data_IF_225301242451
#
_entry.id   IF_225301242451
#
_cell.length_a   1.000
_cell.length_b   1.000
_cell.length_c   1.000
_cell.angle_alpha   90.00
_cell.angle_beta   90.00
_cell.angle_gamma   90.00
#
_symmetry.space_group_name_H-M   'P 1'
#
loop_
_entity.id
_entity.type
_entity.pdbx_description
1 polymer ?
#
# COMPACT_ATOMS: atom_id res chain seq x y z
N UNK A 1 -13.79 5.86 -22.31
CA UNK A 1 -12.25 5.18 -21.64
C UNK A 1 -11.56 5.85 -21.51
N UNK A 2 -11.26 5.78 -20.62
CA UNK A 2 -10.14 6.45 -20.10
C UNK A 2 -9.59 6.03 -18.57
N UNK A 3 -8.47 5.89 -18.49
CA UNK A 3 -7.99 6.15 -17.18
C UNK A 3 -6.99 4.71 -16.38
N UNK A 4 -6.66 3.94 -17.35
CA UNK A 4 -6.17 2.55 -16.50
C UNK A 4 -4.44 2.92 -16.08
N UNK A 5 -4.00 3.64 -17.35
CA UNK A 5 -2.48 4.35 -16.96
C UNK A 5 -1.98 4.31 -16.15
N UNK A 6 -3.47 6.06 -15.64
CA UNK A 6 -2.97 6.87 -14.55
C UNK A 6 -2.98 6.25 -13.08
N UNK A 7 -4.05 4.90 -12.88
CA UNK A 7 -4.34 4.29 -11.99
C UNK A 7 -2.90 3.70 -11.98
N UNK A 8 -2.54 3.00 -12.76
CA UNK A 8 -1.21 2.02 -12.21
C UNK A 8 0.18 2.92 -12.06
N UNK A 9 0.38 4.15 -12.52
CA UNK A 9 1.33 4.96 -11.98
C UNK A 9 0.87 4.92 -10.26
N UNK A 10 -0.42 5.80 -9.91
CA UNK A 10 -0.73 5.57 -8.66
C UNK A 10 -0.53 4.46 -7.58
N UNK A 11 -0.83 3.43 -8.58
CA UNK A 11 -0.88 2.53 -7.23
C UNK A 11 1.33 1.42 -7.06
N UNK A 12 2.13 1.78 -8.48
CA UNK A 12 3.62 1.61 -8.01
C UNK A 12 4.26 2.28 -7.77
N UNK A 13 3.51 4.08 -6.82
CA UNK A 13 3.85 5.04 -6.12
C UNK A 13 3.73 4.53 -4.35
N UNK A 14 2.26 3.91 -4.22
CA UNK A 14 1.52 4.00 -3.31
C UNK A 14 2.44 2.38 -2.95
N UNK A 15 3.00 1.16 -3.56
CA UNK A 15 3.90 0.26 -3.61
C UNK A 15 5.49 0.70 -2.90
N UNK A 16 5.86 1.70 -3.62
CA UNK A 16 6.91 2.22 -3.07
C UNK A 16 7.28 2.83 -1.44
N UNK A 17 5.79 3.76 -1.36
CA UNK A 17 5.30 4.68 -0.33
C UNK A 17 5.65 3.07 0.62
N UNK A 18 4.45 2.68 0.93
CA UNK A 18 4.16 1.31 1.71
C UNK A 18 5.57 0.24 2.16
N UNK A 19 6.76 0.20 1.04
CA UNK A 19 7.96 -0.29 1.22
C UNK A 19 8.90 0.21 2.03
N UNK A 20 8.49 1.64 1.66
CA UNK A 20 9.70 2.27 2.64
C UNK A 20 9.08 2.20 3.74
N UNK A 21 8.01 2.64 4.18
CA UNK A 21 7.54 2.51 5.33
C UNK A 21 7.57 1.28 6.26
N UNK A 22 7.68 -0.08 5.80
CA UNK A 22 7.70 -1.51 6.08
C UNK A 22 9.50 -0.91 6.53
N UNK A 23 10.19 -0.85 5.64
CA UNK A 23 11.74 -0.28 5.66
C UNK A 23 11.85 0.19 7.27
N UNK A 24 11.44 1.01 7.61
CA UNK A 24 11.07 2.10 8.45
C UNK A 24 10.72 1.87 9.98
N UNK A 25 9.48 1.44 10.37
CA UNK A 25 9.11 1.11 10.98
C UNK A 25 8.13 0.01 11.09
N UNK A 26 8.51 -0.96 10.23
CA UNK A 26 7.42 -2.13 10.35
C UNK A 26 8.27 -3.36 10.95
N UNK A 27 7.09 -4.21 11.68
CA UNK A 27 7.23 -5.02 12.75
C UNK A 27 6.89 -6.24 11.69
N UNK A 28 8.44 -7.13 11.60
CA UNK A 28 8.64 -8.75 11.10
C UNK A 28 8.07 -9.98 11.38
N UNK A 29 6.76 -10.44 10.70
CA UNK A 29 6.61 -11.69 11.02
C UNK A 29 6.51 -12.97 9.86
N UNK A 30 7.66 -13.19 9.83
CA UNK A 30 8.16 -14.00 8.74
C UNK A 30 8.12 -13.43 7.23
N UNK A 31 7.41 -13.63 6.43
CA UNK A 31 7.27 -13.68 5.13
C UNK A 31 6.26 -11.96 4.78
N UNK A 32 5.69 -11.66 6.27
CA UNK A 32 4.79 -10.07 5.90
C UNK A 32 5.57 -9.42 7.13
N UNK A 33 5.18 -8.30 6.96
CA UNK A 33 5.54 -6.86 7.74
C UNK A 33 4.14 -6.10 8.13
N UNK A 34 4.19 -6.27 9.17
CA UNK A 34 2.68 -5.04 9.88
C UNK A 34 3.54 -3.85 10.02
N UNK A 35 3.02 -2.41 9.31
CA UNK A 35 3.14 -1.13 9.64
C UNK A 35 2.03 -0.95 11.44
N UNK A 36 2.74 -1.33 12.20
CA UNK A 36 1.81 -1.11 13.66
C UNK A 36 1.46 0.52 13.97
N UNK A 37 1.12 1.10 13.37
CA UNK A 37 0.39 2.16 13.45
C UNK A 37 -1.04 2.23 11.81
N UNK A 38 -1.99 2.82 12.83
CA UNK A 38 -3.17 3.14 12.24
C UNK A 38 -3.07 4.35 11.31
N UNK A 39 -3.03 4.36 10.00
CA UNK A 39 -2.93 5.58 8.66
C UNK A 39 -3.92 5.28 7.47
N UNK A 40 -4.50 6.63 7.84
CA UNK A 40 -5.81 6.96 7.37
C UNK A 40 -5.84 7.26 5.55
N UNK A 41 -6.82 6.87 4.78
CA UNK A 41 -6.25 6.90 3.38
C UNK A 41 -5.81 8.77 3.17
N UNK A 42 -6.13 9.89 3.61
CA UNK A 42 -5.94 10.71 3.44
C UNK A 42 -4.78 10.85 3.46
N UNK A 43 -3.92 10.22 4.49
CA UNK A 43 -2.63 10.37 5.23
C UNK A 43 -1.44 9.57 3.99
N UNK A 44 -2.18 8.48 3.27
CA UNK A 44 -1.25 8.02 2.53
C UNK A 44 -1.73 8.70 1.09
N UNK A 45 -2.52 8.88 1.37
CA UNK A 45 -3.21 9.84 -0.43
C UNK A 45 -2.04 11.36 0.08
N UNK A 46 -1.73 11.98 0.98
CA UNK A 46 -0.31 12.86 0.79
C UNK A 46 0.92 12.61 0.82
N UNK A 47 0.91 10.97 1.19
CA UNK A 47 2.77 10.58 1.48
C UNK A 47 2.66 10.05 -0.27
N UNK A 48 1.96 9.57 -0.77
CA UNK A 48 1.83 9.71 -2.56
C UNK A 48 1.61 10.64 -3.55
N UNK A 49 1.67 12.00 -3.16
CA UNK A 49 0.92 13.20 -3.26
C UNK A 49 -0.42 12.71 -4.35
N UNK A 50 -1.18 12.52 -4.03
CA UNK A 50 -2.36 12.00 -4.99
C UNK A 50 -4.02 12.38 -4.39
N UNK A 51 -5.05 12.28 -4.90
CA UNK A 51 -6.12 12.29 -3.99
C UNK A 51 -6.46 11.15 -3.34
N UNK A 52 -7.11 11.26 -2.08
CA UNK A 52 -7.76 9.99 -1.23
C UNK A 52 -8.44 8.94 -2.15
N UNK A 53 -9.10 9.79 -3.06
CA UNK A 53 -10.03 8.35 -3.68
C UNK A 53 -9.35 7.59 -4.74
N UNK A 54 -7.91 7.77 -5.03
CA UNK A 54 -7.40 7.26 -5.96
C UNK A 54 -6.28 6.04 -5.20
N UNK A 55 -6.17 6.75 -3.75
CA UNK A 55 -5.48 5.87 -2.78
C UNK A 55 -6.40 5.00 -1.99
N UNK A 56 -7.82 4.98 -2.20
CA UNK A 56 -9.21 4.11 -1.90
C UNK A 56 -9.09 3.82 -2.85
N UNK A 57 -8.99 3.78 -4.07
CA UNK A 57 -8.82 2.71 -5.62
C UNK A 57 -7.95 1.71 -5.59
N UNK A 58 -6.54 2.21 -4.89
CA UNK A 58 -5.07 1.47 -5.19
C UNK A 58 -5.46 0.50 -3.79
N UNK A 59 -5.34 0.80 -2.79
CA UNK A 59 -5.41 0.14 -1.70
C UNK A 59 -6.34 -1.05 -1.83
N UNK A 60 -7.83 -0.94 -2.14
CA UNK A 60 -8.81 -1.95 -2.60
C UNK A 60 -8.16 -2.79 -3.73
N UNK A 61 -7.25 -2.32 -4.52
CA UNK A 61 -6.63 -3.04 -5.39
C UNK A 61 -5.36 -4.02 -5.32
N UNK A 62 -4.65 -3.32 -4.65
CA UNK A 62 -3.72 -4.27 -3.94
C UNK A 62 -4.54 -5.40 -2.56
N UNK A 63 -5.52 -4.91 -2.41
CA UNK A 63 -5.97 -6.08 -1.37
C UNK A 63 -6.73 -7.38 -1.72
N UNK A 64 -7.19 -6.53 -3.34
CA UNK A 64 -7.84 -8.16 -4.05
C UNK A 64 -6.91 -8.99 -4.78
N UNK A 65 -5.11 -7.94 -4.76
CA UNK A 65 -4.31 -9.02 -5.13
C UNK A 65 -4.17 -9.45 -4.28
N UNK A 66 -4.35 -9.23 -2.74
CA UNK A 66 -3.41 -10.32 -1.72
C UNK A 66 -1.90 -9.52 -1.17
N UNK A 67 -1.60 -8.64 -2.27
CA UNK A 67 -0.81 -7.37 -1.63
C UNK A 67 -0.42 -7.13 -0.64
N UNK A 68 -1.70 -6.55 0.12
CA UNK A 68 -1.74 -6.05 1.56
C UNK A 68 -2.97 -6.32 2.15
N UNK A 69 -3.02 -7.05 3.39
CA UNK A 69 -4.43 -6.92 4.50
C UNK A 69 -4.56 -5.94 5.57
N UNK A 70 -5.30 -5.90 6.24
CA UNK A 70 -5.71 -5.44 7.41
C UNK A 70 -5.89 -5.66 8.72
N UNK A 71 -4.78 -5.40 9.74
CA UNK A 71 -5.21 -6.19 10.96
C UNK A 71 -6.88 -6.01 11.49
N UNK A 72 -7.20 -6.58 12.52
CA UNK A 72 -8.09 -6.10 13.08
C UNK A 72 -8.37 -4.72 13.92
N UNK A 73 -6.70 -4.36 14.22
CA UNK A 73 -6.91 -3.00 14.49
C UNK A 73 -6.85 -1.66 13.56
N UNK A 74 -7.00 -2.24 12.46
CA UNK A 74 -7.26 -1.41 10.95
C UNK A 74 -5.68 -0.94 10.64
N UNK A 75 -4.43 -1.62 10.98
CA UNK A 75 -3.10 -1.79 10.64
C UNK A 75 -2.70 -2.55 8.84
N UNK A 76 -1.81 -1.71 8.73
CA UNK A 76 -1.61 -2.38 7.17
C UNK A 76 -0.37 -3.58 7.62
N UNK A 77 -0.47 -5.02 6.57
CA UNK A 77 -0.20 -6.14 6.81
C UNK A 77 0.22 -6.06 5.48
N UNK A 78 1.94 -6.27 4.47
CA UNK A 78 2.30 -6.57 3.98
C UNK A 78 3.12 -7.65 3.25
N UNK A 79 2.37 -7.94 2.05
CA UNK A 79 3.13 -9.35 1.87
C UNK A 79 4.35 -8.67 1.26
N UNK A 80 5.32 -8.73 1.66
CA UNK A 80 6.94 -8.11 1.25
C UNK A 80 6.76 -8.80 -0.65
N UNK A 81 6.99 -9.84 -0.49
CA UNK A 81 7.82 -10.30 -1.96
C UNK A 81 6.79 -9.96 -3.05
N UNK A 82 5.32 -10.25 -2.48
CA UNK A 82 4.78 -9.82 -3.56
C UNK A 82 4.65 -8.18 -4.04
N UNK A 83 4.62 -7.54 -2.92
CA UNK A 83 4.75 -6.03 -3.49
C UNK A 83 5.70 -5.10 -4.04
N UNK A 84 6.78 -6.07 -3.59
CA UNK A 84 8.61 -6.13 -4.13
C UNK A 84 8.99 -6.52 -5.94
N UNK A 85 7.68 -7.23 -5.98
CA UNK A 85 7.81 -7.90 -7.79
C UNK A 85 6.64 -7.67 -7.82
N UNK A 86 5.31 -6.65 -7.16
CA UNK A 86 4.66 -5.62 -8.50
C UNK A 86 5.47 -4.19 -8.59
N UNK A 87 6.43 -3.79 -7.73
CA UNK A 87 6.73 -2.56 -7.36
C UNK A 87 8.46 -2.21 -8.14
N UNK A 88 8.93 -3.52 -9.15
CA UNK A 88 9.70 -3.24 -9.84
C UNK A 88 9.49 -3.48 -11.26
#
# INVERSE_FOLDING_TARGET
>A
QVNTLAVDDTAHRLAKVLLKLATKIGQHAGSEVEIPTYLTQEEIAQMVAVRRERISTALNFFRRKRLIQYTNHGHLVLNMSALESYAS
#
